data_IF_148078161099
#
_entry.id   IF_148078161099
#
_cell.length_a   1.000
_cell.length_b   1.000
_cell.length_c   1.000
_cell.angle_alpha   90.00
_cell.angle_beta   90.00
_cell.angle_gamma   90.00
#
_symmetry.space_group_name_H-M   'P 1'
#
loop_
_entity.id
_entity.type
_entity.pdbx_description
1 polymer ?
#
# COMPACT_ATOMS: atom_id res chain seq x y z
N UNK A 1 25.93 -24.76 -1.98
CA UNK A 1 25.15 -24.73 -2.68
C UNK A 1 23.72 -25.31 -2.24
N UNK A 2 22.42 -24.63 -1.73
CA UNK A 2 21.65 -24.66 -1.64
C UNK A 2 20.60 -26.17 -2.08
N UNK A 3 20.47 -27.58 -1.49
CA UNK A 3 20.12 -28.76 -1.33
C UNK A 3 21.30 -29.92 -1.75
N UNK A 4 22.83 -29.17 -2.27
CA UNK A 4 23.64 -29.69 -2.45
C UNK A 4 24.64 -30.21 -1.69
N UNK A 5 25.20 -29.04 -0.78
CA UNK A 5 26.26 -28.94 0.75
C UNK A 5 25.13 -27.90 1.35
N UNK A 6 24.03 -27.02 1.38
CA UNK A 6 23.60 -26.63 2.41
C UNK A 6 21.74 -27.32 2.62
N UNK A 7 21.32 -27.78 3.12
CA UNK A 7 19.86 -28.31 3.61
C UNK A 7 18.87 -27.95 4.49
N UNK A 8 17.85 -28.11 4.23
CA UNK A 8 16.88 -27.96 5.71
C UNK A 8 17.30 -28.19 7.12
N UNK A 9 17.05 -27.91 8.25
CA UNK A 9 17.46 -28.15 9.32
C UNK A 9 16.66 -29.32 9.79
N UNK A 10 15.49 -29.95 8.99
CA UNK A 10 14.96 -30.76 9.07
C UNK A 10 15.66 -32.58 9.31
N UNK A 11 14.95 -32.77 10.40
CA UNK A 11 15.32 -34.55 10.15
C UNK A 11 15.65 -35.27 8.68
N UNK A 12 14.53 -35.34 8.15
CA UNK A 12 14.72 -35.98 6.71
C UNK A 12 15.66 -34.95 5.71
N UNK A 13 16.00 -33.70 6.27
CA UNK A 13 16.74 -32.43 5.36
C UNK A 13 16.01 -32.43 4.11
N UNK A 14 14.59 -32.35 4.44
CA UNK A 14 13.45 -31.87 3.12
C UNK A 14 12.73 -30.84 3.25
N UNK A 15 12.19 -29.65 3.03
CA UNK A 15 11.09 -28.57 3.28
C UNK A 15 10.03 -29.54 3.80
N UNK A 16 9.51 -29.46 5.09
CA UNK A 16 8.52 -29.57 5.46
C UNK A 16 7.45 -28.63 5.38
N UNK A 17 6.84 -28.65 4.01
CA UNK A 17 5.69 -28.31 3.42
C UNK A 17 4.23 -28.16 4.06
N UNK A 18 3.83 -28.87 5.11
CA UNK A 18 2.85 -28.93 6.64
C UNK A 18 3.59 -29.00 7.86
N UNK A 19 3.84 -28.07 8.50
CA UNK A 19 4.66 -27.67 9.55
C UNK A 19 3.82 -27.83 11.00
N UNK A 20 3.07 -29.05 11.50
CA UNK A 20 2.11 -29.31 12.63
C UNK A 20 2.01 -28.22 13.85
N UNK A 21 3.71 -28.31 14.33
CA UNK A 21 3.52 -26.91 14.79
C UNK A 21 2.92 -25.60 14.88
N UNK A 22 4.14 -25.17 13.52
CA UNK A 22 2.89 -23.81 13.31
C UNK A 22 1.69 -23.59 12.92
N UNK A 23 0.87 -25.05 12.28
CA UNK A 23 -0.24 -24.57 11.70
C UNK A 23 -0.59 -24.75 13.25
N UNK A 24 -0.62 -25.50 14.07
CA UNK A 24 -1.41 -25.12 15.39
C UNK A 24 -0.86 -23.78 16.08
N UNK A 25 -0.17 -23.19 15.70
CA UNK A 25 0.41 -21.86 16.27
C UNK A 25 -0.38 -20.97 15.17
N UNK A 26 -1.37 -20.95 14.70
CA UNK A 26 -1.15 -20.16 13.41
C UNK A 26 -2.82 -19.86 14.22
N UNK A 27 -3.51 -18.88 14.19
CA UNK A 27 -4.59 -18.57 14.91
C UNK A 27 -6.12 -18.82 14.14
N UNK A 28 -5.46 -19.11 12.38
CA UNK A 28 -6.67 -19.72 12.01
C UNK A 28 -6.59 -21.16 11.16
N UNK A 29 -5.32 -21.23 11.37
CA UNK A 29 -4.87 -22.34 10.40
C UNK A 29 -3.52 -21.80 9.82
N UNK A 30 -2.42 -22.52 9.29
CA UNK A 30 -1.27 -22.05 8.55
C UNK A 30 -1.48 -21.78 7.01
N UNK A 31 -2.56 -22.23 6.42
CA UNK A 31 -2.80 -21.90 5.57
C UNK A 31 -4.37 -21.84 4.95
N UNK A 32 -5.11 -21.49 6.11
CA UNK A 32 -6.25 -20.87 6.02
C UNK A 32 -6.26 -19.49 5.08
N UNK A 33 -7.55 -19.26 4.54
CA UNK A 33 -7.84 -17.81 4.31
C UNK A 33 -8.44 -17.27 4.95
N UNK A 34 -7.69 -16.02 5.12
CA UNK A 34 -8.07 -14.92 5.64
C UNK A 34 -8.99 -13.90 4.72
N UNK A 35 -9.86 -13.46 5.16
CA UNK A 35 -10.75 -12.30 4.09
C UNK A 35 -9.96 -11.35 4.74
N UNK A 36 -9.89 -9.69 3.82
CA UNK A 36 -8.87 -8.95 4.31
C UNK A 36 -9.55 -7.89 5.00
N UNK A 37 -9.15 -7.41 6.12
CA UNK A 37 -10.60 -6.43 6.69
C UNK A 37 -10.81 -5.44 6.67
N UNK A 38 -10.86 -4.62 5.18
CA UNK A 38 -11.55 -3.47 5.14
C UNK A 38 -12.52 -2.98 5.88
N UNK A 39 -12.37 -1.86 6.66
CA UNK A 39 -13.42 -1.14 7.40
C UNK A 39 -14.11 -0.64 6.79
N UNK A 40 -15.71 -0.33 7.24
CA UNK A 40 -16.59 0.89 6.63
C UNK A 40 -15.68 1.85 6.44
N UNK A 41 -14.60 2.41 7.45
CA UNK A 41 -14.18 3.86 7.13
C UNK A 41 -13.29 4.23 6.41
N UNK A 42 -12.47 2.91 6.20
CA UNK A 42 -11.19 2.69 5.36
C UNK A 42 -11.38 1.51 4.91
N UNK A 43 -12.23 1.50 3.86
CA UNK A 43 -12.59 0.54 3.19
C UNK A 43 -11.49 0.10 1.75
N UNK A 44 -10.84 1.00 1.40
CA UNK A 44 -9.86 1.07 0.39
C UNK A 44 -8.11 0.73 0.75
N UNK A 45 -7.75 -0.84 -0.08
CA UNK A 45 -6.31 -1.12 0.16
C UNK A 45 -5.40 -0.35 -0.61
N UNK A 46 -4.38 0.48 0.18
CA UNK A 46 -3.18 0.85 -0.33
C UNK A 46 -1.81 -0.07 -0.51
N UNK A 47 -1.92 -0.33 -1.64
CA UNK A 47 -0.31 -1.18 -1.95
C UNK A 47 0.59 0.02 -2.71
N UNK A 48 1.92 -0.03 -2.02
CA UNK A 48 2.98 0.54 -2.42
C UNK A 48 3.77 -0.21 -3.42
N UNK A 49 3.76 -0.19 -4.39
CA UNK A 49 4.77 -1.08 -5.56
C UNK A 49 5.71 -0.73 -5.14
N UNK A 50 7.14 -1.80 -6.05
CA UNK A 50 7.66 -0.58 -6.63
C UNK A 50 7.83 -0.23 -8.13
N UNK A 51 8.50 0.50 -8.44
CA UNK A 51 8.21 1.22 -9.60
C UNK A 51 9.69 0.91 -10.76
N UNK A 52 9.42 1.02 -11.97
CA UNK A 52 10.74 0.42 -12.52
C UNK A 52 11.88 1.66 -12.67
N UNK A 53 11.31 2.99 -12.39
CA UNK A 53 11.93 3.90 -12.72
C UNK A 53 12.87 4.52 -11.13
N UNK A 54 12.58 3.97 -10.09
CA UNK A 54 13.04 3.86 -8.58
C UNK A 54 14.02 2.29 -8.25
N UNK A 55 14.87 2.73 -7.69
CA UNK A 55 14.89 1.22 -6.61
C UNK A 55 14.64 1.89 -5.20
N UNK A 56 13.24 2.07 -5.12
CA UNK A 56 13.25 2.49 -3.22
C UNK A 56 13.31 3.85 -3.50
N UNK A 57 12.87 4.83 -2.62
CA UNK A 57 13.85 6.08 -2.58
C UNK A 57 15.24 6.46 -3.04
N UNK A 58 16.31 5.65 -3.77
CA UNK A 58 17.16 5.72 -4.18
C UNK A 58 16.88 6.26 -5.69
N UNK A 59 17.58 7.78 -6.72
CA UNK A 59 17.35 8.22 -7.26
C UNK A 59 16.43 9.36 -7.36
N UNK A 60 15.72 9.52 -5.72
CA UNK A 60 14.62 10.56 -6.04
C UNK A 60 15.42 11.65 -5.91
N UNK A 61 16.16 12.50 -6.50
CA UNK A 61 16.89 13.40 -6.46
C UNK A 61 16.59 14.20 -8.35
N UNK A 62 16.60 12.76 -9.12
CA UNK A 62 16.60 12.96 -10.46
C UNK A 62 15.27 13.96 -10.69
N UNK A 63 14.67 14.16 -11.92
CA UNK A 63 13.76 14.99 -12.20
C UNK A 63 12.61 13.73 -12.19
N UNK A 64 11.01 13.93 -11.90
CA UNK A 64 10.42 12.83 -12.30
C UNK A 64 9.04 13.13 -12.12
N UNK A 65 8.37 12.39 -13.30
CA UNK A 65 6.76 12.93 -13.90
C UNK A 65 6.05 12.77 -11.91
N UNK A 66 5.13 13.57 -12.13
CA UNK A 66 3.93 14.00 -10.86
C UNK A 66 3.64 12.47 -10.53
N UNK A 67 3.78 12.15 -9.38
CA UNK A 67 3.18 11.24 -8.58
C UNK A 67 1.57 10.82 -8.26
N UNK A 68 1.20 10.23 -8.46
CA UNK A 68 -0.36 9.67 -8.66
C UNK A 68 -0.62 8.66 -7.90
N UNK A 69 -1.76 9.14 -7.08
CA UNK A 69 -3.09 7.79 -6.67
C UNK A 69 -3.47 7.46 -7.67
N UNK A 70 -3.43 6.10 -8.17
CA UNK A 70 -4.29 5.11 -9.21
C UNK A 70 -5.37 4.49 -8.57
N UNK A 71 -6.32 4.62 -8.80
CA UNK A 71 -7.88 4.03 -8.74
C UNK A 71 -8.41 3.99 -9.46
N UNK A 72 -9.45 2.51 -9.10
CA UNK A 72 -10.20 2.15 -10.31
C UNK A 72 -11.38 3.46 -10.67
N UNK A 73 -11.77 3.36 -11.76
CA UNK A 73 -13.29 4.18 -12.03
C UNK A 73 -14.39 3.99 -11.41
N UNK A 74 -14.46 2.86 -11.06
CA UNK A 74 -15.87 2.86 -10.26
C UNK A 74 -15.73 2.71 -9.09
N UNK A 75 -14.57 3.19 -8.03
CA UNK A 75 -14.40 3.53 -7.07
C UNK A 75 -14.36 5.20 -6.69
N UNK A 76 -13.53 5.77 -8.26
CA UNK A 76 -13.64 7.44 -8.19
C UNK A 76 -15.16 7.83 -8.59
N UNK A 77 -15.90 7.04 -9.16
CA UNK A 77 -17.10 7.57 -9.42
C UNK A 77 -17.84 7.48 -8.03
N UNK A 78 -18.26 6.45 -7.40
CA UNK A 78 -18.65 6.73 -5.93
C UNK A 78 -18.23 7.59 -5.00
N UNK A 79 -16.98 7.95 -5.14
CA UNK A 79 -16.49 9.76 -4.78
C UNK A 79 -16.43 10.33 -5.32
N UNK A 80 -17.09 10.79 -6.75
CA UNK A 80 -17.41 11.65 -7.10
C UNK A 80 -15.57 12.42 -7.70
N UNK A 81 -14.79 11.61 -7.87
CA UNK A 81 -13.14 11.74 -7.94
C UNK A 81 -13.09 12.06 -10.09
N UNK A 82 -12.38 12.70 -10.59
CA UNK A 82 -12.16 13.17 -11.93
C UNK A 82 -10.12 12.78 -12.03
N UNK A 83 -9.93 12.55 -13.21
CA UNK A 83 -8.66 12.07 -13.51
C UNK A 83 -8.60 13.79 -13.36
N UNK A 84 -6.78 13.48 -12.64
CA UNK A 84 -5.85 14.74 -11.97
C UNK A 84 -6.91 15.54 -10.72
N UNK A 85 -7.87 15.29 -10.09
CA UNK A 85 -7.93 15.71 -8.88
C UNK A 85 -7.29 15.72 -7.63
N UNK A 86 -7.42 16.64 -6.98
CA UNK A 86 -6.44 16.86 -6.04
C UNK A 86 -7.24 16.14 -4.94
N UNK A 87 -6.84 15.16 -4.35
CA UNK A 87 -7.09 13.88 -3.06
C UNK A 87 -6.55 14.39 -1.90
N UNK A 88 -7.61 13.84 -0.42
CA UNK A 88 -6.89 13.89 0.59
C UNK A 88 -6.75 11.96 0.45
N UNK A 89 -5.79 11.27 1.16
CA UNK A 89 -5.80 10.06 1.55
C UNK A 89 -5.56 9.89 2.94
N UNK A 90 -6.24 9.27 3.43
CA UNK A 90 -5.73 9.11 5.07
C UNK A 90 -6.82 7.52 5.61
N UNK A 91 -6.22 7.50 6.73
CA UNK A 91 -6.80 6.98 7.67
C UNK A 91 -6.50 7.39 9.59
N UNK A 92 -6.56 6.06 10.24
CA UNK A 92 -6.36 6.51 11.78
C UNK A 92 -5.01 7.26 12.02
N UNK A 93 -3.81 6.67 11.41
CA UNK A 93 -2.37 7.34 11.27
C UNK A 93 -2.16 8.12 10.81
N UNK A 94 -2.64 8.63 9.54
CA UNK A 94 -2.39 10.05 9.25
C UNK A 94 -3.11 10.45 7.94
N UNK A 95 -2.64 11.23 6.84
CA UNK A 95 -2.91 11.85 5.83
C UNK A 95 -2.12 12.44 5.04
N UNK A 96 -2.32 12.17 3.66
CA UNK A 96 -1.42 12.21 2.57
C UNK A 96 -2.23 13.02 1.49
N UNK A 97 -1.75 13.81 0.88
CA UNK A 97 -2.27 14.49 -0.72
C UNK A 97 -1.75 14.59 -1.54
N UNK A 98 -2.67 14.22 -2.73
CA UNK A 98 -1.35 13.78 -4.12
C UNK A 98 -2.68 13.75 -4.88
N UNK A 99 -2.83 14.12 -6.41
CA UNK A 99 -3.76 14.17 -7.60
C UNK A 99 -3.88 12.35 -7.77
N UNK A 100 -5.05 12.79 -8.65
CA UNK A 100 -6.37 11.72 -9.04
C UNK A 100 -4.86 10.73 -10.27
N UNK A 101 -5.06 9.22 -10.11
CA UNK A 101 -4.90 9.09 -11.62
C UNK A 101 -5.82 7.60 -11.93
N UNK A 102 -7.06 8.06 -12.85
CA UNK A 102 -8.13 6.91 -13.02
C UNK A 102 -7.47 5.69 -14.07
N UNK A 103 -7.45 4.49 -13.35
CA UNK A 103 -6.72 3.28 -14.42
C UNK A 103 -7.53 2.06 -14.19
N UNK A 104 -8.22 1.26 -15.26
CA UNK A 104 -8.89 -0.16 -15.20
C UNK A 104 -7.67 -1.16 -14.96
N UNK A 105 -6.69 -0.91 -14.63
CA UNK A 105 -5.52 -1.82 -14.43
C UNK A 105 -5.73 -2.15 -12.87
N UNK A 106 -6.02 -1.33 -12.41
CA UNK A 106 -6.70 -1.25 -10.52
C UNK A 106 -7.94 -1.54 -10.64
N UNK A 107 -7.45 -3.06 -9.36
CA UNK A 107 -9.24 -3.62 -9.09
C UNK A 107 -9.65 -2.32 -8.41
N UNK A 108 -10.69 -3.04 -8.23
CA UNK A 108 -11.89 -2.45 -7.29
C UNK A 108 -11.77 -2.53 -5.82
N UNK A 109 -11.73 -1.53 -4.71
CA UNK A 109 -11.57 -1.89 -3.65
C UNK A 109 -9.76 -1.34 -3.63
N UNK A 110 -9.34 -1.42 -4.58
CA UNK A 110 -7.61 -1.22 -4.27
C UNK A 110 -7.24 0.50 -4.61
N UNK A 111 -6.43 1.13 -4.06
CA UNK A 111 -5.40 2.25 -5.02
C UNK A 111 -4.50 1.74 -4.20
N UNK A 112 -3.51 2.60 -5.59
CA UNK A 112 -1.98 2.59 -5.44
C UNK A 112 -1.13 3.45 -5.84
N UNK A 113 -0.07 3.77 -4.69
CA UNK A 113 0.96 4.77 -5.49
C UNK A 113 2.51 4.30 -5.44
N UNK A 114 3.57 4.52 -5.94
CA UNK A 114 4.64 3.50 -6.19
C UNK A 114 5.45 3.82 -5.00
N UNK A 115 5.82 3.21 -4.11
CA UNK A 115 7.28 3.63 -3.14
C UNK A 115 8.22 4.00 -2.95
N UNK A 116 8.79 4.44 -2.11
CA UNK A 116 10.06 5.22 -1.86
C UNK A 116 9.35 6.81 -2.78
N UNK A 117 8.84 7.29 -2.71
CA UNK A 117 8.26 8.58 -2.85
C UNK A 117 8.90 9.76 -2.56
N UNK A 118 9.75 10.69 -2.39
CA UNK A 118 10.43 11.87 -1.72
C UNK A 118 9.09 12.66 -1.22
N UNK A 119 9.09 13.33 -0.10
CA UNK A 119 8.33 14.26 0.51
C UNK A 119 7.65 15.77 -0.61
N UNK A 120 9.12 16.25 -0.95
CA UNK A 120 8.93 16.89 -2.20
C UNK A 120 8.13 16.74 -3.33
N UNK A 121 7.67 15.22 -3.40
CA UNK A 121 6.68 14.60 -4.86
C UNK A 121 5.51 14.55 -4.44
N UNK A 122 4.88 15.19 -3.28
CA UNK A 122 3.36 15.34 -2.88
C UNK A 122 3.44 16.46 -2.11
N UNK A 123 1.82 16.94 -1.99
CA UNK A 123 1.10 17.95 -2.09
C UNK A 123 1.85 18.58 -0.46
N UNK A 124 1.47 18.15 0.38
CA UNK A 124 1.17 17.97 1.70
C UNK A 124 2.78 17.29 2.52
N UNK A 125 3.66 17.06 1.66
CA UNK A 125 5.22 16.29 2.38
C UNK A 125 4.77 15.19 3.01
N UNK A 126 3.83 14.38 2.87
CA UNK A 126 3.43 12.90 3.45
C UNK A 126 3.31 11.98 2.29
N UNK A 127 4.11 10.60 2.22
CA UNK A 127 3.75 9.80 1.47
C UNK A 127 2.96 8.41 2.30
N UNK A 128 2.87 7.66 1.36
CA UNK A 128 2.09 6.15 2.12
C UNK A 128 2.60 5.63 3.35
N UNK A 129 4.02 6.35 3.64
CA UNK A 129 4.73 5.84 4.91
C UNK A 129 3.52 6.14 6.42
N UNK A 130 3.16 7.50 5.68
CA UNK A 130 2.52 8.14 6.90
C UNK A 130 1.04 7.31 7.20
N UNK A 131 0.84 6.27 6.23
CA UNK A 131 -0.88 5.60 6.70
C UNK A 131 -0.43 4.45 6.55
N UNK A 132 1.46 3.64 6.66
CA UNK A 132 1.37 2.70 6.97
C UNK A 132 1.57 1.98 7.81
N UNK A 133 1.01 1.03 8.64
CA UNK A 133 1.04 -0.09 9.53
C UNK A 133 2.61 0.00 10.10
N UNK A 134 2.55 0.06 11.85
CA UNK A 134 4.00 -0.91 12.20
C UNK A 134 3.81 -2.07 12.74
N UNK A 135 2.11 -3.13 12.39
CA UNK A 135 2.55 -3.99 12.95
C UNK A 135 3.18 -5.22 12.10
N UNK A 136 3.26 -6.12 12.78
CA UNK A 136 4.05 -7.50 12.47
C UNK A 136 3.08 -8.73 12.04
N UNK A 137 3.63 -9.32 11.19
CA UNK A 137 2.90 -10.88 10.90
C UNK A 137 3.02 -11.76 11.64
N UNK A 138 2.25 -12.30 11.92
CA UNK A 138 1.69 -13.59 13.13
C UNK A 138 3.00 -14.12 13.60
N UNK A 139 3.40 -15.06 12.37
CA UNK A 139 4.10 -16.16 12.58
C UNK A 139 5.62 -15.69 12.08
N UNK A 140 5.94 -14.72 10.83
CA UNK A 140 7.10 -14.30 10.69
C UNK A 140 7.69 -13.00 11.36
N UNK A 141 7.08 -12.33 11.91
CA UNK A 141 7.41 -10.79 12.14
C UNK A 141 8.14 -9.93 11.60
N UNK A 142 6.64 -10.46 10.21
CA UNK A 142 7.64 -9.51 8.51
C UNK A 142 6.79 -8.28 8.80
N UNK A 143 7.20 -7.06 8.35
CA UNK A 143 6.37 -5.79 8.68
C UNK A 143 5.56 -5.87 7.32
N UNK A 144 4.19 -5.57 7.93
CA UNK A 144 2.89 -5.67 7.06
C UNK A 144 2.30 -4.40 6.29
N UNK A 145 3.41 -3.46 5.75
CA UNK A 145 3.33 -2.14 5.48
C UNK A 145 2.26 -2.41 4.70
N UNK A 146 1.44 -3.16 3.12
CA UNK A 146 0.63 -3.19 2.58
C UNK A 146 -0.60 -3.57 2.71
N UNK A 147 -0.51 -3.51 4.06
CA UNK A 147 -2.10 -3.85 4.80
C UNK A 147 -2.61 -2.54 5.20
N UNK A 148 -2.25 -1.59 5.12
CA UNK A 148 -2.66 -0.36 5.26
C UNK A 148 -3.90 -0.15 4.17
N UNK A 149 -5.38 0.32 5.08
CA UNK A 149 -6.51 0.72 5.28
C UNK A 149 -6.39 2.08 4.69
N UNK A 150 -7.24 2.65 3.67
CA UNK A 150 -7.65 4.41 3.50
C UNK A 150 -8.95 4.58 3.46
N UNK A 151 -9.30 5.57 3.27
CA UNK A 151 -10.43 6.47 2.62
C UNK A 151 -9.59 7.29 1.95
N UNK A 152 -10.72 7.54 0.88
CA UNK A 152 -9.65 9.17 -0.49
C UNK A 152 -11.42 9.55 -0.52
N UNK A 153 -10.64 11.14 -0.42
CA UNK A 153 -11.94 12.20 -1.15
C UNK A 153 -11.34 12.82 -1.92
N UNK A 154 -12.16 13.60 -2.65
CA UNK A 154 -11.51 14.73 -3.22
C UNK A 154 -11.43 15.99 -2.30
N UNK A 155 -10.28 17.10 -2.65
CA UNK A 155 -10.41 18.54 -2.19
C UNK A 155 -10.92 19.53 -2.97
N UNK A 156 -11.86 20.20 -2.55
CA UNK A 156 -12.35 21.02 -3.18
C UNK A 156 -10.84 22.13 -3.34
N UNK A 157 -11.19 22.96 -4.88
CA UNK A 157 -10.28 23.83 -4.88
C UNK A 157 -10.55 24.86 -4.27
N UNK A 158 -9.18 25.26 -3.07
CA UNK A 158 -9.55 26.46 -2.35
C UNK A 158 -9.47 27.87 -3.36
N UNK A 159 -11.20 28.13 -3.22
CA UNK A 159 -11.40 29.13 -4.01
C UNK A 159 -10.71 30.40 -3.90
N UNK A 160 -9.65 30.77 -4.28
CA UNK A 160 -8.79 31.59 -4.08
C UNK A 160 -9.12 33.41 -3.72
N UNK A 161 -8.60 33.19 -2.14
CA UNK A 161 -8.74 34.28 -1.78
C UNK A 161 -7.71 35.58 -2.30
N UNK A 162 -8.69 35.95 -3.32
CA UNK A 162 -7.96 37.29 -3.95
C UNK A 162 -7.36 38.34 -3.18
N UNK A 163 -5.86 37.95 -3.26
CA UNK A 163 -4.59 38.74 -2.56
C UNK A 163 -5.14 40.32 -2.62
N UNK A 164 -5.83 41.04 -1.93
CA UNK A 164 -6.20 42.47 -2.23
C UNK A 164 -4.49 43.16 -1.57
#
# INVERSE_FOLDING_TARGET
>A
MQFVDVFPKTTDRKIDLFPKLLDQQAPMGLYGYQPDPGTKEFPLALISPASERTISTTLGELPRPEVRLEMNPADAAERNIEEGDSLRVWNALGEMRINAAISVLVKRGIVTMPKGVWRRNTKNGYTSNALSPDSLSDLGGGACFNDARVQVERVEKESGRAKN
#
